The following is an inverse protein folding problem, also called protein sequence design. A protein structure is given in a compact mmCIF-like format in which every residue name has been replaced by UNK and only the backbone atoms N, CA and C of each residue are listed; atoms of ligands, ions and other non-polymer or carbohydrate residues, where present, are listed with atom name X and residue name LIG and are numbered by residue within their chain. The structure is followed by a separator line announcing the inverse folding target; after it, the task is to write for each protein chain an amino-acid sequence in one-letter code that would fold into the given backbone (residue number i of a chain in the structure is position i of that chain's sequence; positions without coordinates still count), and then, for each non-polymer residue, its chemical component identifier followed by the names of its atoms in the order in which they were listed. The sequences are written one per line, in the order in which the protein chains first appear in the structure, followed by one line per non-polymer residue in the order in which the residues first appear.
data_IF_964521669559
#
_entry.id   IF_964521669559
#
_cell.length_a   1.000
_cell.length_b   1.000
_cell.length_c   1.000
_cell.angle_alpha   90.00
_cell.angle_beta   90.00
_cell.angle_gamma   90.00
#
_symmetry.space_group_name_H-M   'P 1'
#
loop_
_entity.id
_entity.type
_entity.pdbx_description
1 polymer ?
#
# COMPACT_ATOMS: atom_id res chain seq x y z
N UNK A 1 -4.64 1.67 -12.43
CA UNK A 1 -3.26 1.64 -12.06
C UNK A 1 -2.64 0.18 -12.60
N UNK A 2 -2.16 -0.30 -14.08
CA UNK A 2 -2.02 -1.09 -14.80
C UNK A 2 -0.35 -1.73 -14.33
N UNK A 3 0.36 -0.43 -13.84
CA UNK A 3 2.33 -0.40 -13.40
C UNK A 3 2.25 -1.65 -12.26
N UNK A 4 1.49 -1.47 -11.30
CA UNK A 4 1.95 -2.41 -10.01
C UNK A 4 1.50 -3.86 -10.63
N UNK A 5 0.63 -4.34 -10.92
CA UNK A 5 0.04 -5.46 -11.52
C UNK A 5 1.01 -5.91 -12.96
N UNK A 6 1.52 -5.20 -13.63
CA UNK A 6 2.41 -5.79 -15.16
C UNK A 6 3.80 -6.05 -14.57
N UNK A 7 4.04 -5.33 -13.04
CA UNK A 7 5.30 -5.35 -12.39
C UNK A 7 5.68 -7.03 -12.12
N UNK A 8 4.30 -6.87 -11.25
CA UNK A 8 4.24 -8.23 -10.73
C UNK A 8 4.34 -9.28 -11.57
N UNK A 9 3.20 -9.78 -13.00
CA UNK A 9 3.54 -10.25 -13.40
C UNK A 9 4.48 -10.48 -14.45
N UNK A 10 5.42 -9.10 -14.42
CA UNK A 10 6.88 -10.03 -15.05
C UNK A 10 7.72 -10.71 -14.49
N UNK A 11 7.74 -10.11 -12.90
CA UNK A 11 8.40 -10.89 -12.18
C UNK A 11 7.95 -12.33 -12.27
N UNK A 12 6.95 -12.68 -12.09
CA UNK A 12 6.18 -14.25 -11.78
C UNK A 12 6.96 -14.91 -13.45
N UNK A 13 6.58 -14.39 -14.34
CA UNK A 13 6.79 -15.02 -16.05
C UNK A 13 8.37 -15.27 -16.04
N UNK A 14 9.54 -14.20 -15.36
CA UNK A 14 10.72 -14.27 -15.42
C UNK A 14 11.24 -16.12 -14.65
N UNK A 15 10.23 -16.46 -14.19
CA UNK A 15 10.94 -17.66 -13.28
C UNK A 15 11.97 -17.18 -12.47
N UNK A 16 12.03 -16.63 -11.94
CA UNK A 16 12.77 -16.05 -11.29
C UNK A 16 12.66 -16.83 -9.84
N UNK A 17 14.01 -17.49 -9.02
CA UNK A 17 13.86 -18.79 -8.05
C UNK A 17 12.58 -18.35 -6.81
N UNK A 18 12.36 -17.25 -6.39
CA UNK A 18 11.47 -16.47 -5.66
C UNK A 18 10.55 -15.45 -6.23
N UNK A 19 9.74 -15.80 -7.03
CA UNK A 19 8.59 -15.46 -7.60
C UNK A 19 7.48 -15.56 -6.91
N UNK A 20 7.00 -14.36 -6.66
CA UNK A 20 5.89 -14.79 -5.52
C UNK A 20 4.86 -14.93 -5.96
N UNK A 21 3.60 -16.35 -5.54
CA UNK A 21 2.52 -16.92 -5.86
C UNK A 21 1.10 -15.58 -5.66
N UNK A 22 0.03 -15.95 -6.37
CA UNK A 22 -0.85 -15.12 -6.50
C UNK A 22 -1.88 -15.89 -4.98
N UNK A 23 -1.89 -14.86 -4.17
CA UNK A 23 -2.74 -15.24 -2.90
C UNK A 23 -4.59 -15.76 -3.92
N UNK A 24 -4.92 -16.84 -3.50
CA UNK A 24 -6.22 -17.89 -3.26
C UNK A 24 -6.65 -16.95 -2.06
N UNK A 25 -8.22 -16.99 -1.71
CA UNK A 25 -8.83 -17.42 -0.75
C UNK A 25 -9.23 -18.36 -0.26
N UNK A 26 -9.28 -19.56 -1.07
CA UNK A 26 -9.58 -20.79 -0.73
C UNK A 26 -8.49 -21.16 -0.19
N UNK A 27 -8.69 -21.92 1.06
CA UNK A 27 -7.83 -22.82 1.37
C UNK A 27 -7.07 -21.69 2.41
N UNK A 28 -7.01 -20.18 3.03
CA UNK A 28 -6.73 -19.68 3.84
C UNK A 28 -6.90 -19.81 5.45
N UNK A 29 -5.91 -20.96 5.68
CA UNK A 29 -5.77 -21.23 7.29
C UNK A 29 -4.98 -20.42 8.44
N UNK A 30 -3.82 -19.54 7.57
CA UNK A 30 -3.18 -19.03 9.24
C UNK A 30 -2.55 -17.70 8.26
N UNK A 31 -1.52 -17.34 9.35
CA UNK A 31 -0.42 -16.09 8.88
C UNK A 31 0.33 -16.78 8.01
N UNK A 32 0.73 -17.57 8.00
CA UNK A 32 1.92 -18.31 7.22
C UNK A 32 1.63 -18.40 5.98
N UNK A 33 0.18 -19.01 5.50
CA UNK A 33 0.07 -19.65 4.31
C UNK A 33 0.04 -17.80 3.24
N UNK A 34 -0.14 -16.75 3.94
CA UNK A 34 -0.09 -15.73 3.26
C UNK A 34 1.12 -15.20 2.94
N UNK A 35 1.97 -15.34 3.64
CA UNK A 35 3.66 -15.33 3.49
C UNK A 35 3.72 -15.68 2.13
N UNK A 36 4.83 -14.12 1.47
CA UNK A 36 5.16 -14.31 0.24
C UNK A 36 4.29 -14.72 -1.12
N UNK A 37 2.82 -14.35 -0.58
CA UNK A 37 1.59 -14.69 -1.64
C UNK A 37 1.72 -12.78 -2.20
N UNK A 38 1.08 -12.54 -3.27
CA UNK A 38 1.00 -11.80 -4.25
C UNK A 38 -0.47 -11.16 -3.89
N UNK A 39 -1.09 -10.42 -3.73
CA UNK A 39 -2.75 -9.50 -3.36
C UNK A 39 -2.95 -8.31 -4.06
N UNK A 40 -3.73 -8.10 -4.29
CA UNK A 40 -4.28 -6.17 -4.84
C UNK A 40 -4.88 -6.15 -3.10
N UNK A 41 -4.84 -4.88 -2.29
CA UNK A 41 -5.24 -4.31 -1.47
C UNK A 41 -6.30 -3.09 -1.97
N UNK A 42 -6.65 -2.70 -1.10
CA UNK A 42 -7.44 -1.40 -1.42
C UNK A 42 -7.06 -0.59 -0.15
N UNK A 43 -6.13 0.67 0.34
CA UNK A 43 -5.56 1.00 1.12
C UNK A 43 -6.03 2.60 1.41
N UNK A 44 -6.51 3.07 2.80
CA UNK A 44 -6.32 4.24 3.05
C UNK A 44 -5.57 4.64 3.79
N UNK A 45 -5.30 5.90 3.64
CA UNK A 45 -3.63 6.55 3.85
C UNK A 45 -4.13 7.09 5.41
N UNK A 46 -3.06 7.96 5.72
CA UNK A 46 -3.09 8.76 6.99
C UNK A 46 -3.68 10.15 6.79
N UNK A 47 -3.96 10.69 5.30
CA UNK A 47 -5.00 11.65 4.75
C UNK A 47 -6.19 11.47 4.34
N UNK A 48 -6.77 10.41 4.95
CA UNK A 48 -8.07 9.77 4.45
C UNK A 48 -8.04 9.64 2.85
N UNK A 49 -7.12 9.55 2.07
CA UNK A 49 -6.46 9.11 0.72
C UNK A 49 -6.97 7.76 0.60
N UNK A 50 -7.64 7.38 -0.43
CA UNK A 50 -8.09 5.59 -0.64
C UNK A 50 -6.96 5.50 -1.85
N UNK A 51 -6.19 3.96 -1.96
CA UNK A 51 -5.68 4.06 -3.26
C UNK A 51 -5.88 2.25 -3.46
N UNK A 52 -5.57 2.01 -4.39
CA UNK A 52 -5.16 0.17 -5.24
C UNK A 52 -3.78 -0.14 -4.90
N UNK A 53 -3.38 -1.21 -4.65
CA UNK A 53 -1.57 -1.30 -4.75
C UNK A 53 -1.69 -2.99 -4.82
N UNK A 54 -1.21 -3.51 -5.68
CA UNK A 54 -0.80 -4.90 -5.63
C UNK A 54 0.57 -5.12 -4.37
N UNK A 55 0.63 -6.16 -3.45
CA UNK A 55 1.54 -5.99 -2.17
C UNK A 55 1.98 -7.79 -2.25
N UNK A 56 3.04 -7.36 -2.42
CA UNK A 56 3.55 -8.88 -1.25
C UNK A 56 3.52 -8.92 -0.01
N UNK A 57 2.98 -10.10 0.76
CA UNK A 57 2.99 -9.87 2.15
C UNK A 57 4.22 -10.46 2.56
N UNK A 58 5.22 -9.83 3.82
CA UNK A 58 6.11 -10.58 4.06
C UNK A 58 6.32 -11.61 5.74
N UNK A 59 5.28 -10.27 6.72
CA UNK A 59 5.22 -10.79 7.87
C UNK A 59 4.23 -9.91 8.43
N UNK A 60 3.43 -10.15 9.41
CA UNK A 60 2.69 -9.58 10.19
C UNK A 60 3.59 -9.61 11.86
N UNK A 61 3.12 -8.21 12.32
CA UNK A 61 3.66 -7.80 13.39
C UNK A 61 2.37 -7.50 13.97
N UNK A 62 2.06 -8.26 15.50
CA UNK A 62 0.84 -7.84 16.46
C UNK A 62 1.43 -7.03 17.95
N UNK A 63 2.92 -6.94 17.40
CA UNK A 63 3.05 -6.45 18.74
C UNK A 63 2.61 -5.00 18.76
N UNK A 64 1.30 -4.30 19.57
CA UNK A 64 1.10 -3.29 20.28
C UNK A 64 -0.55 -3.09 20.05
N UNK A 65 -0.71 -1.92 20.06
CA UNK A 65 -2.42 -1.75 20.02
C UNK A 65 -3.37 -1.76 18.49
N UNK A 66 -2.17 -2.14 17.49
CA UNK A 66 -2.82 -2.22 16.14
C UNK A 66 -2.01 -2.80 15.62
N UNK A 67 -2.42 -4.15 14.89
CA UNK A 67 -1.46 -5.46 13.82
C UNK A 67 -1.11 -4.13 12.42
N UNK A 68 -0.15 -4.55 12.31
CA UNK A 68 0.67 -3.97 11.03
C UNK A 68 1.29 -5.14 10.38
N UNK A 69 1.57 -4.91 9.19
CA UNK A 69 1.92 -6.00 8.25
C UNK A 69 2.94 -5.29 7.25
N UNK A 70 4.00 -6.14 6.88
CA UNK A 70 5.05 -5.97 6.14
C UNK A 70 5.26 -6.66 4.87
N UNK A 71 5.02 -5.68 3.81
CA UNK A 71 4.92 -5.77 2.46
C UNK A 71 5.75 -5.76 1.49
N UNK A 72 6.24 -6.15 0.55
CA UNK A 72 6.42 -5.24 -0.90
C UNK A 72 5.58 -4.83 -1.67
N UNK A 73 5.60 -3.76 -1.98
CA UNK A 73 4.72 -2.50 -2.70
C UNK A 73 5.08 -2.81 -3.80
N UNK A 74 4.64 -2.97 -5.16
CA UNK A 74 4.96 -3.23 -6.55
C UNK A 74 4.76 -1.97 -7.12
N UNK A 75 3.87 -1.40 -6.33
CA UNK A 75 3.88 0.43 -7.22
C UNK A 75 4.75 1.04 -6.86
N UNK A 76 5.62 0.92 -5.35
CA UNK A 76 6.87 1.50 -4.85
C UNK A 76 8.36 1.05 -5.21
N UNK A 77 8.27 -0.47 -5.20
CA UNK A 77 9.10 -1.41 -5.17
C UNK A 77 10.40 -1.32 -4.47
N UNK A 78 9.47 -1.01 -3.07
CA UNK A 78 10.12 -1.63 -1.93
C UNK A 78 9.13 -2.01 -0.90
N UNK A 79 9.68 -2.31 0.54
CA UNK A 79 9.17 -2.67 1.29
C UNK A 79 8.77 -1.73 2.40
N UNK A 80 7.52 -2.04 2.60
CA UNK A 80 6.76 -0.74 3.62
C UNK A 80 6.08 -1.69 4.74
N UNK A 81 5.66 -0.91 5.82
CA UNK A 81 4.69 -1.59 6.80
C UNK A 81 3.50 -0.51 6.38
N UNK A 82 2.31 -1.48 6.96
CA UNK A 82 0.99 -0.63 6.72
C UNK A 82 -0.02 -1.41 8.07
N UNK A 83 -0.53 -0.52 8.15
CA UNK A 83 -1.77 -0.81 9.29
C UNK A 83 -3.10 -1.81 8.87
N UNK A 84 -3.63 -3.05 9.87
CA UNK A 84 -3.94 -3.75 9.35
C UNK A 84 -5.51 -3.06 9.67
N UNK A 85 -5.55 -2.03 10.45
CA UNK A 85 -6.91 -1.36 10.65
C UNK A 85 -7.27 -0.53 9.16
N UNK A 86 -6.75 0.02 8.59
CA UNK A 86 -6.68 0.71 6.74
C UNK A 86 -6.79 0.02 5.52
N UNK A 87 -6.44 -1.20 5.74
CA UNK A 87 -6.77 -1.79 4.88
C UNK A 87 -8.63 -2.25 4.78
N UNK A 88 -9.41 -1.67 3.45
CA UNK A 88 -10.37 -1.70 3.30
C UNK A 88 -11.22 -2.66 2.87
N UNK A 89 -10.49 -3.63 1.82
CA UNK A 89 -10.61 -4.52 0.98
C UNK A 89 -9.50 -5.33 0.52
N UNK A 90 -9.21 -6.52 0.81
CA UNK A 90 -8.23 -7.84 -0.75
C UNK A 90 -8.89 -7.73 -1.50
N UNK A 91 -8.10 -7.84 -2.87
CA UNK A 91 -8.49 -8.59 -3.98
C UNK A 91 -7.30 -9.26 -4.40
N UNK A 92 -8.56 -10.71 -4.85
CA UNK A 92 -7.20 -11.97 -5.36
C UNK A 92 -7.33 -11.65 -6.72
N UNK A 93 -6.22 -12.70 -7.26
CA UNK A 93 -6.48 -12.64 -8.71
C UNK A 93 -7.30 -12.93 -9.92
N UNK A 94 -8.47 -13.59 -8.89
CA UNK A 94 -9.52 -13.75 -9.92
C UNK A 94 -10.45 -12.55 -9.76
N UNK A 95 -10.78 -12.08 -8.60
CA UNK A 95 -11.55 -10.46 -8.74
C UNK A 95 -12.15 -10.86 -7.59
N UNK A 96 -11.66 -12.14 -6.85
CA UNK A 96 -12.77 -12.21 -5.62
C UNK A 96 -12.73 -11.14 -4.67
N UNK A 97 -13.05 -10.47 -3.88
CA UNK A 97 -13.58 -9.49 -2.73
C UNK A 97 -13.56 -9.83 -1.46
N UNK A 98 -12.67 -9.85 -0.39
CA UNK A 98 -12.58 -9.76 1.03
C UNK A 98 -12.26 -8.25 1.62
N UNK A 99 -13.48 -8.31 2.92
CA UNK A 99 -12.91 -6.77 3.70
C UNK A 99 -11.54 -7.29 4.28
N UNK A 100 -10.99 -6.07 4.50
CA UNK A 100 -9.88 -6.31 5.36
C UNK A 100 -9.89 -6.73 6.75
N UNK A 101 -10.91 -6.08 7.67
CA UNK A 101 -11.34 -7.23 8.76
C UNK A 101 -11.47 -8.88 9.10
N UNK A 102 -12.69 -9.17 7.72
CA UNK A 102 -12.75 -10.51 8.05
C UNK A 102 -11.33 -10.94 7.21
N UNK A 103 -10.70 -10.50 6.65
CA UNK A 103 -9.53 -11.26 5.80
C UNK A 103 -8.52 -11.66 7.11
N UNK A 104 -7.99 -10.65 8.23
CA UNK A 104 -7.00 -10.64 9.23
C UNK A 104 -8.21 -11.65 10.03
N UNK A 105 -8.76 -11.91 10.58
CA UNK A 105 -9.74 -12.58 11.34
C UNK A 105 -9.70 -13.69 11.33
N UNK A 106 -9.84 -14.12 9.69
CA UNK A 106 -9.50 -15.60 9.33
C UNK A 106 -8.11 -15.98 8.88
N UNK A 107 -7.17 -15.48 9.06
CA UNK A 107 -5.63 -15.76 9.19
C UNK A 107 -5.34 -15.65 10.46
N UNK A 108 -6.02 -15.30 11.74
CA UNK A 108 -6.23 -15.27 12.85
C UNK A 108 -5.35 -14.20 13.90
N UNK A 109 -5.81 -12.97 12.81
CA UNK A 109 -4.92 -11.61 13.41
C UNK A 109 -5.93 -11.01 14.04
N UNK A 110 -5.78 -10.19 15.43
CA UNK A 110 -7.13 -9.98 16.41
C UNK A 110 -6.98 -8.05 16.12
N UNK A 111 -7.78 -7.84 14.98
CA UNK A 111 -8.21 -6.40 15.04
C UNK A 111 -9.04 -6.08 16.19
N UNK A 112 -8.42 -4.44 16.94
CA UNK A 112 -9.19 -4.23 17.48
C UNK A 112 -10.56 -3.63 17.16
N UNK A 113 -11.41 -3.35 18.02
CA UNK A 113 -12.91 -3.02 17.36
C UNK A 113 -12.81 -0.97 16.75
N UNK A 114 -13.53 -1.14 15.94
CA UNK A 114 -13.77 -0.02 14.39
C UNK A 114 -13.40 1.18 16.03
N UNK A 115 -12.30 2.55 16.21
CA UNK A 115 -12.73 3.26 17.10
C UNK A 115 -13.97 3.73 16.74
N UNK A 116 -15.03 3.56 17.50
CA UNK A 116 -16.26 4.45 17.69
C UNK A 116 -16.08 5.73 17.32
N UNK A 117 -16.23 5.45 16.02
CA UNK A 117 -16.55 7.42 15.61
C UNK A 117 -17.36 8.17 16.29
N UNK A 118 -17.03 8.70 17.91
CA UNK A 118 -17.86 9.22 18.61
C UNK A 118 -17.95 10.43 17.63
N UNK A 119 -19.18 10.80 16.62
CA UNK A 119 -19.55 11.91 15.46
C UNK A 119 -19.96 12.98 16.88
N UNK A 120 -18.67 13.45 17.17
CA UNK A 120 -18.97 14.82 17.43
C UNK A 120 -19.64 15.63 16.30
N UNK A 121 -21.53 15.27 17.10
CA UNK A 121 -22.25 16.12 15.85
C UNK A 121 -22.01 17.28 16.49
N UNK A 122 -20.73 18.48 15.77
CA UNK A 122 -21.22 19.66 16.24
C UNK A 122 -22.22 20.52 15.75
N UNK A 123 -23.30 20.37 16.30
CA UNK A 123 -25.07 21.07 15.91
C UNK A 123 -24.40 21.96 15.50
N UNK A 124 -24.49 22.35 14.33
CA UNK A 124 -24.46 23.55 13.03
C UNK A 124 -25.23 24.48 13.45
N UNK A 125 -24.88 25.13 14.61
CA UNK A 125 -25.88 26.68 14.70
C UNK A 125 -26.16 27.33 13.62
N UNK A 126 -27.02 27.27 12.55
CA UNK A 126 -27.41 28.19 11.71
C UNK A 126 -27.02 29.42 11.76
N UNK A 127 -26.09 29.90 11.17
CA UNK A 127 -25.75 31.44 11.14
C UNK A 127 -26.30 32.20 9.45
N UNK A 128 -27.80 32.76 9.56
CA UNK A 128 -28.25 32.73 7.71
C UNK A 128 -27.42 34.43 7.63
N UNK A 129 -26.20 34.14 6.31
CA UNK A 129 -26.14 35.19 6.01
C UNK A 129 -26.11 35.62 4.86
N UNK A 130 -27.16 35.69 4.19
CA UNK A 130 -26.94 36.08 2.70
C UNK A 130 -26.56 37.53 2.38
N UNK A 131 -25.03 37.17 2.05
CA UNK A 131 -24.74 38.39 0.50
C UNK A 131 -23.98 38.26 -0.24
N UNK A 132 -24.14 38.22 -1.54
CA UNK A 132 -23.67 38.74 -2.64
C UNK A 132 -21.82 39.20 -3.57
N UNK A 133 -22.03 38.31 -4.30
CA UNK A 133 -21.56 38.57 -5.53
C UNK A 133 -21.08 37.93 -6.32
N UNK A 134 -21.00 37.77 -7.39
CA UNK A 134 -20.31 37.36 -8.61
C UNK A 134 -19.48 38.29 -8.82
N UNK A 135 -18.18 37.55 -8.87
CA UNK A 135 -17.29 37.84 -9.71
C UNK A 135 -16.86 37.15 -11.07
N UNK A 136 -17.24 37.41 -12.11
CA UNK A 136 -16.70 36.48 -13.51
C UNK A 136 -14.83 37.73 -13.96
N UNK A 137 -14.09 36.90 -13.76
CA UNK A 137 -13.13 37.04 -14.66
C UNK A 137 -11.79 35.82 -15.04
N UNK A 138 -12.12 35.89 -16.35
CA UNK A 138 -11.32 35.04 -17.07
C UNK A 138 -9.97 35.06 -17.14
N UNK A 139 -8.72 34.60 -16.91
CA UNK A 139 -7.39 34.71 -17.32
C UNK A 139 -6.83 33.50 -18.15
N UNK A 140 -6.15 33.70 -19.46
CA UNK A 140 -5.56 33.51 -20.11
C UNK A 140 -4.39 32.53 -19.59
N UNK A 141 -3.91 31.35 -20.07
CA UNK A 141 -2.74 31.17 -20.62
C UNK A 141 -1.40 30.90 -20.22
N UNK A 142 -1.09 30.12 -19.46
CA UNK A 142 0.86 30.25 -20.06
C UNK A 142 0.85 28.13 -19.98
N UNK A 143 2.06 27.49 -21.48
CA UNK A 143 2.62 26.84 -21.05
C UNK A 143 3.96 26.71 -20.41
N UNK A 144 3.98 25.85 -20.14
CA UNK A 144 6.08 25.52 -19.63
C UNK A 144 6.18 24.04 -19.88
N UNK A 145 6.30 23.40 -20.98
CA UNK A 145 7.27 22.34 -21.29
C UNK A 145 8.58 22.44 -20.20
N UNK A 146 8.81 21.77 -18.95
CA UNK A 146 10.25 21.13 -18.55
C UNK A 146 10.73 19.82 -18.35
N UNK A 147 11.44 19.52 -19.85
CA UNK A 147 12.19 18.15 -20.19
C UNK A 147 13.30 18.22 -18.87
N UNK A 148 13.01 17.49 -17.64
CA UNK A 148 14.48 17.22 -16.74
C UNK A 148 14.62 15.89 -16.70
N UNK A 149 15.92 15.86 -17.54
CA UNK A 149 17.04 14.97 -17.90
C UNK A 149 17.83 15.42 -16.70
N UNK A 150 18.12 14.06 -15.92
CA UNK A 150 19.09 13.59 -15.19
C UNK A 150 18.71 13.46 -13.62
N UNK A 151 19.72 11.98 -13.38
CA UNK A 151 20.16 11.56 -12.17
C UNK A 151 20.59 10.23 -12.64
N UNK A 152 21.62 9.91 -13.32
CA UNK A 152 22.04 8.64 -13.27
C UNK A 152 23.17 8.43 -12.46
N UNK A 153 23.37 9.03 -11.38
CA UNK A 153 24.32 8.48 -10.55
C UNK A 153 24.57 7.85 -9.34
N UNK A 154 23.74 6.80 -8.54
CA UNK A 154 23.83 6.44 -7.81
C UNK A 154 24.04 4.63 -7.72
N UNK A 155 24.50 4.09 -8.27
CA UNK A 155 25.45 2.75 -8.67
C UNK A 155 26.83 2.25 -8.18
N UNK A 156 26.95 3.11 -7.73
CA UNK A 156 28.90 2.82 -7.46
C UNK A 156 29.22 2.95 -5.45
N UNK A 157 28.57 2.70 -4.97
CA UNK A 157 28.54 2.63 -3.83
C UNK A 157 28.60 1.89 -3.18
N UNK A 158 27.82 0.61 -3.79
CA UNK A 158 27.61 -0.47 -3.02
C UNK A 158 28.35 -1.88 -2.94
N UNK A 159 29.21 -1.47 -4.00
CA UNK A 159 30.54 -2.50 -4.64
C UNK A 159 31.74 -2.88 -3.63
N UNK A 160 31.47 -1.24 -2.97
CA UNK A 160 32.75 -1.41 -1.69
C UNK A 160 32.76 -2.04 -0.51
N UNK A 161 31.46 -1.90 0.19
CA UNK A 161 31.12 -2.50 0.97
C UNK A 161 30.71 -3.84 1.03
N UNK A 162 30.62 -4.76 0.12
CA UNK A 162 30.86 -6.38 -0.20
C UNK A 162 32.05 -6.94 -0.01
N UNK A 163 33.30 -5.85 -0.67
CA UNK A 163 34.47 -6.34 -0.83
C UNK A 163 34.71 -6.00 0.71
N UNK A 164 34.50 -5.35 1.58
CA UNK A 164 35.50 -5.35 2.75
C UNK A 164 34.45 -6.39 4.11
N UNK A 165 33.52 -6.67 3.75
CA UNK A 165 33.09 -7.83 4.79
C UNK A 165 33.37 -9.15 4.36
N UNK A 166 33.96 -9.64 2.84
CA UNK A 166 34.67 -10.77 2.89
C UNK A 166 36.09 -11.03 3.37
N UNK A 167 36.75 -9.42 3.41
CA UNK A 167 38.11 -9.34 4.36
C UNK A 167 38.14 -9.63 5.72
N UNK A 168 36.67 -9.90 6.29
CA UNK A 168 36.89 -9.56 7.81
C UNK A 168 36.36 -11.49 8.54
N UNK A 169 36.04 -12.05 7.62
CA UNK A 169 35.92 -13.50 7.23
C UNK A 169 36.67 -14.80 7.18
N UNK A 170 37.98 -14.37 6.70
CA UNK A 170 39.54 -14.91 6.68
C UNK A 170 40.80 -14.25 7.23
#
# INVERSE_FOLDING_TARGET
MPDGFNALQREVRSAASRSPEFLSFDGLVDAEDVCDKAVCMEYTNADGGKSKRWITMRSIDEDGPTPKFFAYCWVRRQVRSFRADRVETFIDCDGECISGRDFFERIGVNLPPPASVSRSRKKSRKADTEHSSYNSSSGTAATTESAGTGNTIATLVFIGFVIYLISLLF
#
